data_IF_476576072749
#
_entry.id   IF_476576072749
#
_cell.length_a   1.000
_cell.length_b   1.000
_cell.length_c   1.000
_cell.angle_alpha   90.00
_cell.angle_beta   90.00
_cell.angle_gamma   90.00
#
_symmetry.space_group_name_H-M   'P 1'
#
loop_
_entity.id
_entity.type
_entity.pdbx_description
1 polymer ?
#
# COMPACT_ATOMS: atom_id res chain seq x y z
N UNK A 1 24.84 -14.07 27.92
CA UNK A 1 23.28 -14.18 27.75
C UNK A 1 22.56 -12.89 27.11
N UNK A 2 22.78 -11.45 27.93
CA UNK A 2 22.23 -10.43 27.52
C UNK A 2 22.38 -9.32 26.43
N UNK A 3 23.57 -9.44 25.85
CA UNK A 3 23.73 -9.41 24.70
C UNK A 3 23.43 -10.12 23.32
N UNK A 4 23.23 -11.48 23.67
CA UNK A 4 22.31 -12.13 22.44
C UNK A 4 21.07 -11.68 22.25
N UNK A 5 20.59 -11.92 23.09
CA UNK A 5 19.13 -11.33 23.80
C UNK A 5 18.81 -9.88 22.81
N UNK A 6 19.79 -9.07 23.15
CA UNK A 6 19.68 -8.00 22.54
C UNK A 6 20.03 -7.67 21.09
N UNK A 7 20.78 -8.50 20.52
CA UNK A 7 20.82 -8.77 19.23
C UNK A 7 19.72 -9.19 18.47
N UNK A 8 18.87 -10.69 18.89
CA UNK A 8 18.36 -11.11 18.60
C UNK A 8 16.62 -10.24 19.02
N UNK A 9 16.70 -9.16 19.87
CA UNK A 9 15.62 -8.44 20.05
C UNK A 9 15.71 -7.39 18.70
N UNK A 10 16.88 -6.78 18.71
CA UNK A 10 16.80 -5.76 17.24
C UNK A 10 16.68 -6.47 15.89
N UNK A 11 17.61 -7.46 15.69
CA UNK A 11 16.71 -8.31 14.43
C UNK A 11 15.47 -8.40 14.41
N UNK A 12 14.72 -8.67 15.25
CA UNK A 12 13.34 -9.29 15.30
C UNK A 12 12.70 -8.04 15.06
N UNK A 13 12.75 -6.50 15.66
CA UNK A 13 12.79 -5.49 15.78
C UNK A 13 12.05 -5.09 14.04
N UNK A 14 13.89 -5.19 13.58
CA UNK A 14 13.98 -4.71 12.51
C UNK A 14 13.51 -5.28 10.81
N UNK A 15 13.05 -6.87 11.14
CA UNK A 15 12.39 -7.63 10.47
C UNK A 15 11.13 -7.10 10.50
N UNK A 16 9.87 -6.79 11.60
CA UNK A 16 8.88 -6.68 11.84
C UNK A 16 8.64 -5.26 11.28
N UNK A 17 9.43 -4.01 10.98
CA UNK A 17 9.41 -3.45 10.52
C UNK A 17 9.38 -2.98 9.02
N UNK A 18 10.53 -4.08 8.74
CA UNK A 18 10.48 -4.05 6.79
C UNK A 18 9.22 -5.00 6.69
N UNK A 19 8.73 -5.74 7.19
CA UNK A 19 7.49 -6.51 6.68
C UNK A 19 6.58 -5.66 6.48
N UNK A 20 6.27 -5.41 7.73
CA UNK A 20 5.31 -4.14 7.76
C UNK A 20 5.26 -2.93 6.23
N UNK A 21 6.62 -2.50 6.17
CA UNK A 21 6.57 -1.39 5.40
C UNK A 21 6.47 -2.17 3.74
N UNK A 22 6.77 -3.07 3.70
CA UNK A 22 6.59 -4.30 2.32
C UNK A 22 5.10 -4.37 2.24
N UNK A 23 4.10 -4.73 3.51
CA UNK A 23 3.03 -4.73 3.66
C UNK A 23 2.02 -3.63 3.26
N UNK A 24 2.39 -2.55 3.65
CA UNK A 24 1.83 -1.19 3.57
C UNK A 24 1.61 -0.63 2.11
N UNK A 25 3.12 -1.39 1.58
CA UNK A 25 3.37 -0.80 -0.06
C UNK A 25 2.66 -1.09 -0.85
N UNK A 26 2.47 -2.51 -0.56
CA UNK A 26 1.80 -4.10 -1.68
C UNK A 26 0.42 -3.48 -1.48
N UNK A 27 -0.40 -3.16 -0.26
CA UNK A 27 -1.63 -2.81 -0.10
C UNK A 27 -1.67 -2.00 -0.86
N UNK A 28 -1.00 -0.42 -0.38
CA UNK A 28 -1.61 0.89 -1.59
C UNK A 28 -1.75 0.25 -2.63
N UNK A 29 -0.63 -0.42 -3.66
CA UNK A 29 -0.44 -1.05 -5.04
C UNK A 29 -1.70 -1.90 -5.50
N UNK A 30 -2.10 -2.22 -4.95
CA UNK A 30 -3.19 -3.38 -5.27
C UNK A 30 -4.42 -2.84 -4.74
N UNK A 31 -4.44 -1.92 -3.93
CA UNK A 31 -5.92 -1.00 -3.86
C UNK A 31 -5.93 0.19 -5.09
N UNK A 32 -4.61 0.79 -5.12
CA UNK A 32 -4.52 1.55 -6.49
C UNK A 32 -5.13 0.66 -7.37
N UNK A 33 -4.56 0.01 -7.86
CA UNK A 33 -4.96 -0.91 -8.98
C UNK A 33 -6.62 -1.06 -9.33
N UNK A 34 -7.11 -1.88 -7.82
CA UNK A 34 -8.47 -2.22 -8.29
C UNK A 34 -9.27 -0.91 -8.13
N UNK A 35 -9.03 0.06 -7.84
CA UNK A 35 -9.72 1.25 -7.90
C UNK A 35 -9.70 2.11 -9.25
N UNK A 36 -8.20 1.79 -9.80
CA UNK A 36 -8.11 2.28 -11.20
C UNK A 36 -9.03 1.61 -12.08
N UNK A 37 -8.83 0.13 -12.19
CA UNK A 37 -10.09 -0.37 -12.47
C UNK A 37 -11.25 -0.35 -13.09
N UNK A 38 -11.86 0.20 -11.99
CA UNK A 38 -13.26 1.37 -11.86
C UNK A 38 -13.56 2.68 -12.18
N UNK A 39 -12.32 3.28 -12.30
CA UNK A 39 -12.33 4.61 -12.20
C UNK A 39 -13.14 5.37 -13.12
N UNK A 40 -13.00 4.46 -14.35
CA UNK A 40 -13.83 5.45 -15.73
C UNK A 40 -15.48 4.79 -15.51
N UNK A 41 -15.78 3.64 -15.06
CA UNK A 41 -17.16 2.81 -14.80
C UNK A 41 -17.69 3.44 -14.19
N UNK A 42 -17.42 3.38 -12.54
CA UNK A 42 -17.79 3.43 -10.93
C UNK A 42 -16.84 4.11 -10.20
N UNK A 43 -16.64 5.84 -10.43
CA UNK A 43 -15.60 6.35 -9.59
C UNK A 43 -16.20 6.27 -7.74
N UNK A 44 -17.02 6.09 -8.02
CA UNK A 44 -18.13 6.01 -6.24
C UNK A 44 -17.76 4.74 -5.90
N UNK A 45 -17.46 3.74 -6.45
CA UNK A 45 -17.45 2.17 -5.75
C UNK A 45 -16.08 2.24 -6.22
N UNK A 46 -15.28 2.91 -6.75
CA UNK A 46 -13.88 2.86 -6.83
C UNK A 46 -12.85 2.46 -5.71
N UNK A 47 -13.18 3.28 -4.81
CA UNK A 47 -12.44 3.61 -3.42
C UNK A 47 -13.56 2.49 -2.53
N UNK A 48 -14.59 2.28 -2.67
CA UNK A 48 -14.86 1.19 -1.69
C UNK A 48 -14.59 -0.04 -1.87
N UNK A 49 -14.18 0.24 -2.98
CA UNK A 49 -13.36 -1.42 -3.69
C UNK A 49 -11.72 -1.28 -3.11
N UNK A 50 -11.21 -0.28 -3.20
CA UNK A 50 -9.44 -0.26 -2.76
C UNK A 50 -9.64 -0.29 -1.07
N UNK A 51 -11.00 -0.13 -0.14
CA UNK A 51 -10.51 -0.28 0.95
C UNK A 51 -11.00 -1.53 1.19
N UNK A 52 -11.62 -2.60 0.82
CA UNK A 52 -11.75 -3.66 0.68
C UNK A 52 -10.33 -4.90 0.38
N UNK A 53 -9.70 -4.10 -1.28
CA UNK A 53 -8.43 -4.59 -1.26
C UNK A 53 -7.25 -4.30 0.23
N UNK A 54 -7.36 -3.21 0.66
CA UNK A 54 -6.56 -2.65 1.77
C UNK A 54 -7.00 -3.50 2.95
N UNK A 55 -8.28 -3.71 3.26
CA UNK A 55 -8.90 -4.87 4.54
C UNK A 55 -7.82 -5.94 4.21
N UNK A 56 -8.15 -6.78 3.17
CA UNK A 56 -7.94 -8.07 2.60
C UNK A 56 -6.17 -8.32 2.98
N UNK A 57 -5.70 -7.32 2.44
CA UNK A 57 -4.05 -7.19 2.56
C UNK A 57 -3.63 -6.56 4.59
N UNK A 58 -4.72 -6.62 5.13
CA UNK A 58 -4.37 -5.96 6.51
C UNK A 58 -4.09 -4.73 6.73
N UNK A 59 -4.37 -3.46 5.78
CA UNK A 59 -4.21 -2.71 5.93
C UNK A 59 -5.21 -1.77 5.95
N UNK A 60 -5.11 -0.49 6.41
CA UNK A 60 -6.68 0.54 6.68
C UNK A 60 -6.37 1.33 5.06
N UNK A 61 -7.31 1.68 4.42
CA UNK A 61 -7.44 3.40 3.90
C UNK A 61 -7.84 4.28 4.22
N UNK A 62 -7.19 4.89 4.03
CA UNK A 62 -7.46 6.63 4.83
C UNK A 62 -7.59 7.19 3.93
N UNK A 63 -7.29 7.44 2.89
CA UNK A 63 -7.56 8.14 1.85
C UNK A 63 -7.32 7.77 0.18
N UNK A 64 -8.82 7.99 -0.29
CA UNK A 64 -8.59 7.29 -1.57
C UNK A 64 -9.38 8.96 -2.74
N UNK A 65 -8.35 9.27 -3.71
CA UNK A 65 -9.08 10.15 -4.76
C UNK A 65 -8.88 9.58 -6.30
N UNK A 66 -9.97 9.82 -6.80
CA UNK A 66 -10.47 9.90 -8.24
C UNK A 66 -9.38 11.25 -9.15
N UNK A 67 -8.97 10.88 -9.92
CA UNK A 67 -8.51 12.63 -10.93
C UNK A 67 -8.10 12.01 -12.12
N UNK A 68 -9.27 12.12 -12.68
CA UNK A 68 -9.00 11.78 -14.49
C UNK A 68 -8.12 10.65 -14.72
N UNK A 69 -9.11 9.30 -14.13
CA UNK A 69 -8.86 8.22 -14.60
C UNK A 69 -7.61 7.96 -13.68
N UNK A 70 -6.87 8.57 -12.99
CA UNK A 70 -6.04 8.12 -11.82
C UNK A 70 -6.49 7.92 -10.10
N UNK A 71 -6.73 6.63 -9.78
CA UNK A 71 -6.32 6.56 -8.65
C UNK A 71 -5.24 6.51 -7.51
N UNK A 72 -5.12 7.90 -6.85
CA UNK A 72 -4.36 7.91 -5.51
C UNK A 72 -4.93 7.76 -4.38
N UNK A 73 -4.23 6.21 -3.69
CA UNK A 73 -4.51 6.18 -2.77
C UNK A 73 -3.49 6.11 -1.01
N UNK A 74 -3.51 5.89 -0.06
CA UNK A 74 -3.14 6.24 0.68
C UNK A 74 -3.65 5.23 1.81
N UNK A 75 -2.80 4.12 2.40
CA UNK A 75 -3.52 3.03 3.34
C UNK A 75 -2.28 3.00 4.38
N UNK A 76 -2.57 2.59 5.40
CA UNK A 76 -1.68 2.42 6.60
C UNK A 76 -2.20 0.94 7.58
N UNK A 77 -0.32 0.99 8.23
CA UNK A 77 -0.50 -0.68 9.25
C UNK A 77 0.23 0.04 10.29
N UNK A 78 -0.50 -0.34 11.06
CA UNK A 78 -0.24 -0.38 13.03
C UNK A 78 0.47 -2.19 13.21
N UNK A 79 1.76 -1.18 13.69
CA UNK A 79 2.96 -2.08 14.69
C UNK A 79 3.09 -2.07 15.82
N UNK A 80 3.17 -3.26 16.71
CA UNK A 80 3.58 -2.62 18.26
C UNK A 80 5.34 -3.64 18.08
N UNK A 81 5.89 -2.55 18.38
CA UNK A 81 7.31 -2.74 18.82
C UNK A 81 7.74 -2.96 19.97
N UNK A 82 8.45 -3.49 20.88
CA UNK A 82 8.90 -4.06 22.03
C UNK A 82 9.24 -2.48 22.47
N UNK A 83 10.14 -1.98 22.35
CA UNK A 83 10.96 -0.74 22.88
C UNK A 83 10.21 0.62 22.18
N UNK A 84 9.90 0.91 20.82
CA UNK A 84 8.99 2.43 20.74
C UNK A 84 7.85 2.29 20.61
N UNK A 85 6.73 1.16 21.11
CA UNK A 85 5.50 1.27 21.62
C UNK A 85 4.73 0.88 19.53
N UNK A 86 3.19 1.16 19.96
CA UNK A 86 2.11 1.52 18.46
C UNK A 86 2.92 2.45 17.29
N UNK A 87 3.43 1.64 16.18
CA UNK A 87 3.88 2.80 15.25
C UNK A 87 2.80 2.36 14.05
N UNK A 88 2.57 3.24 13.32
CA UNK A 88 1.53 3.18 12.21
C UNK A 88 2.53 3.82 10.83
N UNK A 89 2.99 3.00 9.94
CA UNK A 89 3.12 3.07 8.55
C UNK A 89 2.32 3.25 7.96
N UNK A 90 2.46 4.43 6.75
CA UNK A 90 1.77 4.68 5.85
C UNK A 90 2.21 4.36 4.41
N UNK A 91 1.15 4.13 3.71
CA UNK A 91 1.58 3.52 2.20
C UNK A 91 1.12 4.54 1.23
N UNK A 92 1.57 4.76 0.09
CA UNK A 92 1.22 5.66 -1.23
C UNK A 92 1.26 5.05 -2.32
N UNK A 93 -0.13 4.86 -3.03
CA UNK A 93 0.16 4.29 -4.44
C UNK A 93 -0.71 5.08 -5.42
N UNK A 94 -0.15 5.18 -6.76
CA UNK A 94 -0.96 5.72 -7.62
C UNK A 94 -0.80 4.93 -8.95
N UNK A 95 -2.35 4.28 -9.59
CA UNK A 95 -2.63 4.07 -10.85
C UNK A 95 -3.57 4.54 -11.50
N UNK A 96 -3.66 4.66 -13.14
CA UNK A 96 -3.89 4.53 -13.97
C UNK A 96 -4.02 4.30 -15.23
N UNK A 97 -5.10 4.37 -16.19
CA UNK A 97 -4.90 3.65 -17.80
C UNK A 97 -3.82 3.28 -18.24
N UNK A 98 -3.60 2.44 -18.45
CA UNK A 98 -1.87 2.33 -19.10
C UNK A 98 -1.83 3.22 -20.93
N UNK A 99 -1.48 4.01 -21.15
CA UNK A 99 -1.21 4.89 -22.27
C UNK A 99 -0.65 3.45 -23.51
N UNK A 100 -0.76 2.71 -24.35
CA UNK A 100 -0.35 1.89 -25.27
C UNK A 100 0.23 3.09 -26.51
N UNK A 101 1.28 3.56 -26.13
CA UNK A 101 1.98 4.24 -26.82
C UNK A 101 2.29 3.54 -28.29
N UNK A 102 1.84 4.02 -29.50
CA UNK A 102 1.32 3.09 -30.57
C UNK A 102 3.32 3.39 -31.34
N UNK A 103 3.56 1.66 -30.92
CA UNK A 103 4.97 1.21 -31.08
C UNK A 103 5.20 1.93 -32.81
N UNK A 104 6.21 3.13 -32.86
CA UNK A 104 6.89 3.57 -34.10
C UNK A 104 7.32 2.83 -34.83
N UNK A 105 6.61 2.62 -36.02
CA UNK A 105 7.06 1.58 -37.32
C UNK A 105 8.37 2.34 -37.46
N UNK A 106 9.15 1.30 -37.29
CA UNK A 106 10.42 1.32 -38.20
C UNK A 106 10.66 1.20 -39.68
N UNK A 107 10.45 2.95 -40.56
CA UNK A 107 10.46 3.00 -41.67
C UNK A 107 11.97 2.47 -42.01
#
# INVERSE_FOLDING_TARGET
>A
MGLLMAVATAVATVGSVRVAGHRVSSAADLSALAAAEMALTDPEGACLRASAIAARNGAKLTRCEIRDEIADVWTTVSISLPIAGTRTLTGRSRAGPATVAPAGSPT
#
